data_IF_833629134192
#
_entry.id   IF_833629134192
#
_cell.length_a   1.000
_cell.length_b   1.000
_cell.length_c   1.000
_cell.angle_alpha   90.00
_cell.angle_beta   90.00
_cell.angle_gamma   90.00
#
_symmetry.space_group_name_H-M   'P 1'
#
loop_
_entity.id
_entity.type
_entity.pdbx_description
1 polymer ?
#
# COMPACT_ATOMS: atom_id res chain seq x y z
N UNK A 1 6.84 0.43 22.09
CA UNK A 1 7.50 -0.44 21.33
C UNK A 1 7.01 -0.97 19.67
N UNK A 2 5.30 -0.59 20.10
CA UNK A 2 4.52 -0.96 18.77
C UNK A 2 3.51 0.61 17.98
N UNK A 3 4.06 1.04 17.21
CA UNK A 3 3.16 2.28 16.64
C UNK A 3 2.16 1.91 15.42
N UNK A 4 1.11 2.26 15.96
CA UNK A 4 -0.24 1.56 14.55
C UNK A 4 -1.13 2.74 14.33
N UNK A 5 -0.96 2.90 12.00
CA UNK A 5 -2.02 3.67 12.56
C UNK A 5 -3.11 3.17 11.73
N UNK A 6 -4.21 3.00 12.14
CA UNK A 6 -5.24 2.43 11.35
C UNK A 6 -5.98 3.41 10.19
N UNK A 7 -6.28 2.35 9.37
CA UNK A 7 -7.53 2.92 8.21
C UNK A 7 -7.63 4.55 8.39
N UNK A 8 -9.04 4.24 9.27
CA UNK A 8 -9.64 5.12 10.26
C UNK A 8 -9.12 5.40 11.42
N UNK A 9 -8.54 6.73 11.85
CA UNK A 9 -8.48 7.04 12.78
C UNK A 9 -9.36 8.43 12.92
N UNK A 10 -9.70 8.43 14.30
CA UNK A 10 -10.30 9.44 14.65
C UNK A 10 -9.81 10.66 15.33
N UNK A 11 -10.01 11.77 14.21
CA UNK A 11 -8.96 13.30 15.11
C UNK A 11 -10.74 13.99 15.85
N UNK A 12 -9.62 14.10 17.21
CA UNK A 12 -10.82 15.67 17.37
C UNK A 12 -10.96 16.99 16.63
N UNK A 13 -11.90 17.19 15.70
CA UNK A 13 -11.89 18.17 14.67
C UNK A 13 -11.57 19.34 15.34
N UNK A 14 -12.11 19.41 16.81
CA UNK A 14 -12.07 21.01 17.15
C UNK A 14 -10.56 21.65 18.13
N UNK A 15 -9.73 20.48 18.31
CA UNK A 15 -8.24 20.63 19.05
C UNK A 15 -7.64 20.87 17.78
N UNK A 16 -6.46 21.79 18.07
CA UNK A 16 -5.41 21.23 17.11
C UNK A 16 -4.27 20.42 17.22
N UNK A 17 -3.41 20.14 16.61
CA UNK A 17 -2.29 19.32 16.15
C UNK A 17 -1.22 19.59 17.49
N UNK A 18 -1.00 20.37 17.69
CA UNK A 18 -0.02 20.91 18.98
C UNK A 18 -0.65 19.98 20.43
N UNK A 19 -2.05 20.27 20.60
CA UNK A 19 -2.79 19.94 21.55
C UNK A 19 -2.50 18.61 21.51
N UNK A 20 -2.98 18.31 20.62
CA UNK A 20 -3.37 16.65 21.19
C UNK A 20 -2.47 15.51 20.76
N UNK A 21 -1.16 16.41 19.99
CA UNK A 21 0.24 15.44 20.05
C UNK A 21 0.96 15.22 21.38
N UNK A 22 0.81 16.83 22.27
CA UNK A 22 1.41 16.69 23.80
C UNK A 22 0.46 16.09 24.88
N UNK A 23 -1.20 16.22 24.31
CA UNK A 23 -1.62 14.60 25.42
C UNK A 23 -1.16 13.56 24.81
N UNK A 24 -1.42 12.88 23.94
CA UNK A 24 -0.93 11.53 23.40
C UNK A 24 0.71 11.32 23.36
N UNK A 25 1.32 12.38 23.67
CA UNK A 25 2.79 11.93 23.70
C UNK A 25 2.81 11.82 26.04
N UNK A 26 1.74 12.46 26.26
CA UNK A 26 1.58 12.54 27.63
C UNK A 26 1.26 11.05 28.30
N UNK A 27 -0.16 10.53 27.52
CA UNK A 27 -0.36 9.28 27.59
C UNK A 27 0.76 7.87 26.90
N UNK A 28 1.59 7.98 26.38
CA UNK A 28 2.80 7.30 26.37
C UNK A 28 3.92 7.13 27.21
N UNK A 29 3.53 7.88 28.36
CA UNK A 29 4.51 8.11 29.37
C UNK A 29 5.69 8.91 29.40
N UNK A 30 5.29 10.08 28.84
CA UNK A 30 6.41 11.00 28.49
C UNK A 30 5.88 11.98 28.88
N UNK A 31 6.40 12.17 30.49
CA UNK A 31 5.86 13.50 31.77
C UNK A 31 6.61 14.70 31.57
N UNK A 32 8.00 14.52 31.20
CA UNK A 32 8.74 15.97 31.03
C UNK A 32 8.20 16.50 29.42
N UNK A 33 7.56 17.97 30.11
CA UNK A 33 6.94 18.76 29.30
C UNK A 33 8.24 19.39 28.60
N UNK A 34 9.14 19.68 28.68
CA UNK A 34 10.37 20.04 27.83
C UNK A 34 10.53 18.73 26.75
N UNK A 35 10.83 17.63 27.72
CA UNK A 35 10.72 16.60 26.40
C UNK A 35 9.76 16.33 25.63
N UNK A 36 8.59 16.43 25.69
CA UNK A 36 7.33 16.46 25.09
C UNK A 36 7.24 17.50 24.18
N UNK A 37 7.49 18.51 24.25
CA UNK A 37 7.89 19.95 23.17
C UNK A 37 9.28 19.52 22.34
N UNK A 38 9.84 19.13 22.82
CA UNK A 38 11.25 18.73 21.94
C UNK A 38 10.70 17.98 20.63
N UNK A 39 10.09 16.44 21.15
CA UNK A 39 9.43 15.59 20.21
C UNK A 39 8.47 15.45 19.92
N UNK A 40 7.45 16.34 19.63
CA UNK A 40 6.23 16.99 19.32
C UNK A 40 6.93 18.15 17.90
N UNK A 41 7.82 19.07 18.32
CA UNK A 41 8.68 19.33 16.75
C UNK A 41 9.25 18.69 16.22
N UNK A 42 9.77 17.93 16.61
CA UNK A 42 10.77 16.95 15.73
C UNK A 42 9.90 16.17 14.77
N UNK A 43 8.82 15.14 16.06
CA UNK A 43 7.66 14.58 14.93
C UNK A 43 6.76 15.24 13.77
N UNK A 44 6.83 15.88 14.22
CA UNK A 44 5.56 17.06 13.22
C UNK A 44 6.30 17.87 12.15
N UNK A 45 7.93 18.42 12.48
CA UNK A 45 8.80 18.68 11.24
C UNK A 45 8.86 17.53 10.28
N UNK A 46 9.57 16.35 10.88
CA UNK A 46 9.66 14.99 10.17
C UNK A 46 8.31 14.59 9.18
N UNK A 47 7.33 15.08 9.37
CA UNK A 47 5.90 14.83 8.68
C UNK A 47 5.59 16.10 7.93
N UNK A 48 6.39 17.20 7.95
CA UNK A 48 5.65 18.63 7.26
C UNK A 48 4.88 18.83 7.47
N UNK A 49 4.53 19.27 9.11
CA UNK A 49 3.57 19.34 9.87
C UNK A 49 3.73 20.48 10.82
N UNK A 50 4.74 21.13 11.65
CA UNK A 50 4.97 21.99 12.23
C UNK A 50 4.41 23.50 11.85
N UNK A 51 4.61 23.93 10.60
CA UNK A 51 3.72 25.27 10.36
C UNK A 51 2.51 25.32 10.48
N UNK A 52 1.70 23.90 10.51
CA UNK A 52 0.01 23.66 10.86
C UNK A 52 -0.13 23.26 12.23
N UNK A 53 0.79 23.03 12.96
CA UNK A 53 0.80 22.49 14.82
C UNK A 53 -0.68 23.23 15.27
N UNK A 54 -0.70 24.70 15.33
CA UNK A 54 -2.12 25.77 15.62
C UNK A 54 -2.75 25.47 14.83
N UNK A 55 -2.93 24.93 13.63
CA UNK A 55 -4.52 24.45 13.31
C UNK A 55 -5.30 23.53 13.38
N UNK A 56 -6.49 23.69 13.55
CA UNK A 56 -7.62 22.47 14.04
C UNK A 56 -7.22 21.13 13.16
N UNK A 57 -7.76 20.04 13.40
CA UNK A 57 -7.34 19.16 13.18
C UNK A 57 -8.21 18.57 11.84
N UNK A 58 -9.90 19.06 12.60
CA UNK A 58 -10.71 19.38 11.20
C UNK A 58 -10.42 19.89 9.95
N UNK A 59 -9.44 20.48 9.75
CA UNK A 59 -8.88 21.94 8.36
C UNK A 59 -7.79 20.66 8.16
N UNK A 60 -7.75 19.54 8.27
CA UNK A 60 -6.21 19.11 7.61
C UNK A 60 -6.64 18.52 6.20
N UNK A 61 -6.12 18.43 5.57
CA UNK A 61 -6.45 17.54 4.37
C UNK A 61 -6.50 15.82 5.14
N UNK A 62 -6.64 15.20 3.67
CA UNK A 62 -6.75 13.63 3.97
C UNK A 62 -4.72 13.44 3.91
N UNK A 63 -4.43 13.86 3.03
CA UNK A 63 -2.80 13.46 3.18
C UNK A 63 -2.35 14.17 4.42
N UNK A 64 -2.68 15.02 5.06
CA UNK A 64 -2.23 15.97 6.02
C UNK A 64 -3.01 14.77 7.75
N UNK A 65 -3.87 14.69 7.33
CA UNK A 65 -4.58 13.83 8.48
C UNK A 65 -3.64 12.22 8.27
N UNK A 66 -3.49 11.91 7.31
CA UNK A 66 -2.31 10.73 7.26
C UNK A 66 -0.76 10.60 7.78
N UNK A 67 -0.03 12.21 7.79
CA UNK A 67 0.73 12.47 8.09
C UNK A 67 0.64 12.51 9.43
N UNK A 68 0.19 13.31 10.19
CA UNK A 68 -0.27 13.69 11.10
C UNK A 68 -0.84 11.90 12.35
N UNK A 69 -0.90 10.75 11.65
CA UNK A 69 -1.60 9.56 12.16
C UNK A 69 -0.34 9.03 12.50
N UNK A 70 0.71 9.35 11.02
CA UNK A 70 2.04 8.31 11.21
C UNK A 70 3.42 9.02 12.11
N UNK A 71 3.21 10.40 12.78
CA UNK A 71 3.67 11.21 13.87
C UNK A 71 3.59 10.78 14.78
N UNK A 72 2.24 10.83 15.09
CA UNK A 72 1.47 9.85 16.41
C UNK A 72 2.08 8.26 16.27
N UNK A 73 1.92 7.97 15.33
CA UNK A 73 2.30 6.29 15.71
C UNK A 73 3.53 6.21 15.95
N UNK A 74 4.63 7.27 15.86
CA UNK A 74 6.20 7.45 16.26
C UNK A 74 6.46 7.84 17.17
N UNK A 75 5.42 8.26 18.22
CA UNK A 75 5.79 8.36 19.71
C UNK A 75 6.21 7.31 20.68
N UNK A 76 7.15 7.51 21.31
CA UNK A 76 7.83 7.08 22.33
C UNK A 76 8.79 5.74 21.25
N UNK A 77 9.24 6.23 20.39
CA UNK A 77 10.05 5.61 19.72
C UNK A 77 9.97 4.24 19.35
N UNK A 78 9.04 3.59 18.12
CA UNK A 78 8.68 2.21 18.44
C UNK A 78 9.66 1.79 17.56
N UNK A 79 9.74 0.41 17.52
CA UNK A 79 10.53 -0.57 16.83
C UNK A 79 9.86 -0.72 15.29
N UNK A 80 8.86 -1.63 15.97
CA UNK A 80 7.57 -1.88 14.79
C UNK A 80 6.58 -0.90 14.79
N UNK A 81 6.10 -0.63 13.31
CA UNK A 81 5.09 0.16 13.13
C UNK A 81 3.85 -0.59 12.00
N UNK A 82 2.50 -0.63 12.49
CA UNK A 82 1.47 -1.43 11.77
C UNK A 82 0.92 -0.09 11.16
N UNK A 83 0.89 0.46 9.70
CA UNK A 83 0.18 1.05 8.80
C UNK A 83 -1.15 0.42 7.69
N UNK A 84 -2.16 0.39 8.38
CA UNK A 84 -3.34 0.34 7.98
C UNK A 84 -3.83 0.79 6.49
N UNK A 85 -4.01 0.57 5.08
CA UNK A 85 -4.42 1.19 4.14
C UNK A 85 -4.00 2.74 4.49
N UNK A 86 -3.12 3.32 4.33
CA UNK A 86 -2.25 4.72 4.09
C UNK A 86 -2.42 5.84 3.48
N UNK A 87 -2.65 4.94 1.85
CA UNK A 87 -2.76 5.87 0.98
C UNK A 87 -4.19 5.93 0.31
N UNK A 88 -5.00 5.11 0.63
CA UNK A 88 -6.67 4.90 0.18
C UNK A 88 -7.05 6.54 0.35
N UNK A 89 -7.28 7.21 -1.09
CA UNK A 89 -7.87 8.05 -1.16
C UNK A 89 -7.23 9.42 -1.04
N UNK A 90 -5.87 9.28 -1.39
CA UNK A 90 -4.82 10.69 -1.39
C UNK A 90 -4.61 10.87 -2.90
N UNK A 91 -4.38 12.17 -3.31
CA UNK A 91 -4.17 12.22 -4.58
C UNK A 91 -2.42 11.96 -5.26
N UNK A 92 -2.11 11.94 -6.51
CA UNK A 92 -0.80 11.26 -6.33
C UNK A 92 0.17 11.93 -5.92
N UNK A 93 0.28 12.83 -5.00
CA UNK A 93 1.13 14.05 -4.84
C UNK A 93 1.32 14.08 -3.45
N UNK A 94 0.38 13.66 -2.99
CA UNK A 94 0.42 13.23 -1.27
C UNK A 94 0.44 11.59 -1.20
N UNK A 95 0.45 10.56 -2.15
CA UNK A 95 0.81 9.65 -2.19
C UNK A 95 2.09 9.09 -2.25
N UNK A 96 2.94 10.09 -2.87
CA UNK A 96 4.15 9.91 -3.78
C UNK A 96 5.06 10.75 -1.88
N UNK A 97 4.34 11.92 -1.49
CA UNK A 97 5.03 12.19 0.15
C UNK A 97 4.95 11.68 0.78
N UNK A 98 4.39 10.50 1.01
CA UNK A 98 3.47 9.60 1.73
C UNK A 98 4.66 8.28 1.92
N UNK A 99 4.73 7.76 0.94
CA UNK A 99 5.47 6.93 0.60
C UNK A 99 7.13 7.64 0.73
N UNK A 100 7.70 8.54 0.23
CA UNK A 100 8.99 9.57 0.94
C UNK A 100 9.18 9.44 2.82
N UNK A 101 8.21 9.34 3.18
CA UNK A 101 7.76 9.07 4.37
C UNK A 101 8.04 7.89 5.26
N UNK A 102 7.29 7.42 4.42
CA UNK A 102 7.43 5.79 4.87
C UNK A 102 8.91 4.90 4.66
N UNK A 103 9.49 5.42 3.48
CA UNK A 103 10.65 4.85 3.57
C UNK A 103 11.51 5.39 4.55
N UNK A 104 11.72 6.63 4.51
CA UNK A 104 12.79 7.36 5.78
C UNK A 104 12.80 6.93 7.02
N UNK A 105 10.86 6.98 7.44
CA UNK A 105 10.86 5.74 8.99
C UNK A 105 11.90 4.40 9.06
N UNK A 106 10.82 3.67 7.18
CA UNK A 106 11.45 2.24 7.16
C UNK A 106 13.49 2.37 7.23
N UNK A 107 14.18 3.11 6.96
CA UNK A 107 15.50 3.01 7.74
C UNK A 107 15.83 2.37 9.52
N UNK A 108 15.03 2.84 9.78
CA UNK A 108 15.33 2.53 11.45
C UNK A 108 14.00 2.24 12.11
N UNK A 109 12.96 1.71 12.12
CA UNK A 109 12.06 1.36 11.92
C UNK A 109 11.45 0.09 11.14
N UNK A 110 10.60 -1.11 11.77
CA UNK A 110 10.26 -2.38 10.59
C UNK A 110 8.79 -1.80 10.95
N UNK A 111 8.50 -2.01 9.21
CA UNK A 111 7.12 -1.15 9.11
C UNK A 111 6.47 -2.10 8.29
N UNK A 112 5.05 -2.70 8.94
CA UNK A 112 4.15 -3.41 8.32
C UNK A 112 3.20 -3.00 7.85
N UNK A 113 3.34 -2.81 6.15
CA UNK A 113 2.01 -2.27 5.24
C UNK A 113 0.65 -3.13 5.08
N UNK A 114 -0.45 -2.79 5.42
CA UNK A 114 -1.58 -3.28 4.73
C UNK A 114 -2.02 -2.90 3.90
N UNK A 115 -2.09 -3.29 2.44
CA UNK A 115 -3.05 -2.64 1.13
C UNK A 115 -3.71 -3.01 0.67
N UNK A 116 -4.33 -2.98 -0.26
CA UNK A 116 -4.93 -3.74 -1.78
C UNK A 116 -4.56 -3.10 -2.47
N UNK A 117 -3.56 -1.80 -2.68
CA UNK A 117 -3.11 -1.03 -3.50
C UNK A 117 -1.59 -1.68 -3.74
N UNK A 118 -1.61 -2.67 -4.92
CA UNK A 118 -0.32 -3.57 -5.56
C UNK A 118 0.67 -2.37 -5.61
N UNK A 119 0.76 -1.11 -6.28
CA UNK A 119 1.58 -0.24 -6.51
C UNK A 119 2.57 -0.10 -5.27
N UNK A 120 1.93 0.10 -4.19
CA UNK A 120 2.33 0.78 -2.80
C UNK A 120 3.38 -0.17 -2.17
N UNK A 121 3.28 -2.04 -3.00
CA UNK A 121 3.93 -2.52 -2.32
C UNK A 121 5.53 -3.33 -3.48
N UNK A 122 5.12 -2.50 -4.28
CA UNK A 122 5.88 -2.69 -5.38
C UNK A 122 7.09 -1.61 -4.94
N UNK A 123 6.35 -0.29 -4.62
CA UNK A 123 7.39 1.12 -4.69
C UNK A 123 7.78 0.90 -2.81
N UNK A 124 7.65 0.48 -2.02
CA UNK A 124 7.88 0.46 -0.54
C UNK A 124 8.28 -0.70 -0.23
N UNK A 125 8.14 -1.82 -0.61
CA UNK A 125 8.39 -3.49 0.20
C UNK A 125 9.32 -4.27 -0.30
N UNK A 126 10.37 -4.12 0.80
CA UNK A 126 11.24 -5.46 0.39
C UNK A 126 10.35 -7.01 0.29
N UNK A 127 9.93 -6.95 0.95
CA UNK A 127 9.36 -8.49 1.25
C UNK A 127 7.93 -8.33 1.49
N UNK A 128 6.71 -9.19 0.57
CA UNK A 128 5.24 -8.97 0.50
C UNK A 128 4.93 -10.45 1.37
N UNK A 129 3.52 -10.39 1.67
CA UNK A 129 2.77 -11.70 1.64
C UNK A 129 1.23 -11.47 0.86
N UNK A 130 0.90 -12.44 -0.21
CA UNK A 130 -0.83 -12.38 -0.45
C UNK A 130 -1.30 -13.24 0.63
N UNK A 131 -2.44 -12.33 1.07
CA UNK A 131 -3.25 -13.25 2.15
C UNK A 131 -4.51 -13.47 0.87
N UNK A 132 -5.30 -14.67 1.12
CA UNK A 132 -6.32 -14.84 0.69
C UNK A 132 -7.25 -16.33 1.69
N UNK A 133 -8.46 -15.73 2.07
CA UNK A 133 -9.82 -16.28 2.97
C UNK A 133 -8.81 -16.87 4.28
N UNK A 134 -8.02 -15.48 4.71
CA UNK A 134 -7.26 -15.50 6.18
C UNK A 134 -6.06 -16.68 5.91
N UNK A 135 -5.78 -17.03 4.53
CA UNK A 135 -4.09 -17.45 4.60
C UNK A 135 -3.41 -16.94 3.65
N UNK A 136 -2.07 -17.20 4.31
CA UNK A 136 -0.99 -16.57 3.86
C UNK A 136 -0.83 -17.34 2.42
N UNK A 137 -0.61 -17.19 1.35
CA UNK A 137 -0.92 -18.22 0.15
C UNK A 137 0.80 -17.26 -0.59
N UNK A 138 1.14 -16.25 -0.71
CA UNK A 138 2.41 -15.82 -1.39
C UNK A 138 3.50 -15.60 -0.23
N UNK A 139 4.32 -15.33 0.08
CA UNK A 139 5.91 -14.66 1.01
C UNK A 139 7.11 -14.55 -0.17
N UNK A 140 7.55 -13.33 0.32
CA UNK A 140 8.54 -12.71 -0.48
C UNK A 140 8.83 -12.01 -1.61
N UNK A 141 10.22 -11.73 -1.37
CA UNK A 141 10.88 -9.96 -2.61
C UNK A 141 9.63 -10.12 -3.41
N UNK A 142 8.86 -9.47 -3.74
CA UNK A 142 8.00 -8.97 -5.10
C UNK A 142 9.16 -9.07 -6.39
N UNK A 143 10.15 -8.54 -6.38
CA UNK A 143 10.74 -8.71 -7.93
C UNK A 143 11.56 -10.42 -7.79
N UNK A 144 11.72 -10.79 -7.20
CA UNK A 144 12.09 -12.49 -7.29
C UNK A 144 10.90 -13.36 -7.54
N UNK A 145 9.61 -12.74 -6.48
CA UNK A 145 8.46 -13.86 -7.12
C UNK A 145 7.78 -13.53 -8.67
N UNK A 146 7.80 -12.40 -9.27
CA UNK A 146 7.19 -12.02 -9.99
C UNK A 146 8.73 -12.92 -11.46
N UNK A 147 9.47 -12.90 -11.03
CA UNK A 147 10.93 -13.25 -11.87
C UNK A 147 10.06 -15.26 -11.73
N UNK A 148 9.62 -15.53 -10.72
CA UNK A 148 9.31 -17.05 -10.69
C UNK A 148 8.10 -17.52 -11.20
N UNK A 149 7.30 -16.12 -11.84
CA UNK A 149 6.26 -16.74 -12.83
C UNK A 149 7.07 -17.02 -14.27
N UNK A 150 7.06 -18.02 -14.01
CA UNK A 150 7.96 -19.03 -15.35
C UNK A 150 6.71 -18.99 -16.80
N UNK A 151 5.45 -18.63 -16.33
CA UNK A 151 4.52 -19.06 -17.42
C UNK A 151 4.65 -17.26 -18.04
N UNK A 152 4.55 -17.41 -19.34
CA UNK A 152 4.93 -16.04 -20.18
C UNK A 152 3.28 -15.13 -19.71
N UNK A 153 3.64 -14.12 -20.24
CA UNK A 153 1.66 -13.30 -19.52
C UNK A 153 1.82 -12.68 -20.70
N UNK A 154 0.52 -12.88 -21.42
CA UNK A 154 -0.08 -12.52 -22.49
C UNK A 154 -1.01 -11.38 -22.44
N UNK A 155 -0.97 -10.28 -23.44
CA UNK A 155 -1.97 -8.80 -23.28
C UNK A 155 -2.61 -8.76 -24.82
N UNK A 156 -3.62 -8.86 -25.05
CA UNK A 156 -4.38 -8.62 -26.27
C UNK A 156 -5.96 -7.87 -26.02
N UNK A 157 -6.71 -7.61 -27.17
CA UNK A 157 -7.65 -6.75 -27.16
C UNK A 157 -9.13 -7.69 -27.82
N UNK A 158 -9.86 -8.37 -26.98
CA UNK A 158 -11.47 -8.99 -27.05
C UNK A 158 -12.51 -8.54 -27.88
N UNK A 159 -13.06 -8.94 -28.54
CA UNK A 159 -14.41 -8.45 -28.53
C UNK A 159 -15.42 -8.92 -27.22
N UNK A 160 -16.28 -7.71 -26.74
CA UNK A 160 -16.88 -8.02 -25.50
C UNK A 160 -17.99 -9.81 -25.72
N UNK A 161 -18.80 -10.05 -26.79
CA UNK A 161 -19.26 -10.63 -26.91
C UNK A 161 -18.33 -11.94 -26.70
N UNK A 162 -17.14 -12.11 -26.93
CA UNK A 162 -16.19 -13.35 -27.18
C UNK A 162 -15.44 -13.79 -25.56
N UNK A 163 -15.52 -12.68 -24.97
CA UNK A 163 -14.79 -12.44 -24.11
C UNK A 163 -15.24 -13.56 -22.53
N UNK A 164 -16.55 -14.01 -22.44
CA UNK A 164 -16.94 -14.74 -21.60
C UNK A 164 -16.55 -16.37 -22.10
N UNK A 165 -16.68 -16.69 -23.42
CA UNK A 165 -16.24 -17.84 -23.88
C UNK A 165 -14.46 -18.04 -23.56
N UNK A 166 -13.48 -16.52 -23.77
CA UNK A 166 -12.17 -16.69 -23.59
C UNK A 166 -11.61 -17.06 -21.76
N UNK A 167 -12.60 -16.45 -21.14
CA UNK A 167 -12.39 -16.62 -19.44
C UNK A 167 -12.73 -17.54 -19.44
N UNK A 168 -13.35 -18.50 -20.05
CA UNK A 168 -13.91 -20.31 -19.51
C UNK A 168 -12.52 -20.95 -20.08
N UNK A 169 -11.64 -20.35 -21.35
CA UNK A 169 -10.64 -21.42 -22.30
C UNK A 169 -9.63 -21.10 -21.78
N UNK A 170 -9.46 -20.07 -20.87
CA UNK A 170 -7.81 -19.71 -20.66
C UNK A 170 -7.76 -19.26 -19.59
N UNK A 171 -6.99 -18.79 -18.87
CA UNK A 171 -6.32 -18.52 -17.90
C UNK A 171 -6.13 -17.16 -18.04
N UNK A 172 -7.21 -16.54 -17.56
CA UNK A 172 -7.36 -14.78 -17.64
C UNK A 172 -7.16 -14.63 -16.35
N UNK A 173 -6.22 -13.45 -16.04
CA UNK A 173 -4.94 -13.09 -14.73
C UNK A 173 -6.39 -11.49 -14.46
N UNK A 174 -6.04 -10.76 -15.73
CA UNK A 174 -7.03 -9.65 -15.41
C UNK A 174 -8.15 -9.16 -16.65
N UNK A 175 -8.51 -8.22 -16.77
CA UNK A 175 -9.38 -7.72 -17.62
C UNK A 175 -10.26 -6.23 -17.36
N UNK A 176 -9.71 -5.17 -18.55
CA UNK A 176 -10.28 -4.08 -18.31
C UNK A 176 -11.01 -3.63 -19.77
N UNK A 177 -11.62 -3.15 -19.34
CA UNK A 177 -12.50 -2.30 -20.82
C UNK A 177 -11.92 -1.00 -21.44
N UNK A 178 -11.45 -1.18 -22.79
CA UNK A 178 -10.57 -0.58 -23.85
C UNK A 178 -10.98 -0.35 -25.07
N UNK A 179 -11.19 1.58 -25.08
CA UNK A 179 -12.31 1.92 -26.60
C UNK A 179 -13.16 0.85 -27.18
N UNK A 180 -14.11 0.22 -26.20
CA UNK A 180 -15.30 -0.33 -26.41
C UNK A 180 -14.82 -2.38 -26.55
N UNK A 181 -14.00 -2.48 -26.66
CA UNK A 181 -13.19 -3.76 -26.57
C UNK A 181 -12.90 -4.13 -25.17
N UNK A 182 -12.70 -5.48 -24.79
CA UNK A 182 -11.79 -5.82 -23.71
C UNK A 182 -10.41 -6.00 -23.88
N UNK A 183 -9.79 -5.52 -22.99
CA UNK A 183 -8.05 -5.75 -23.12
C UNK A 183 -8.45 -6.83 -21.92
N UNK A 184 -7.37 -7.62 -21.80
CA UNK A 184 -7.12 -8.79 -21.08
C UNK A 184 -5.96 -9.07 -21.16
N UNK A 185 -5.14 -9.89 -19.97
CA UNK A 185 -4.30 -10.54 -19.79
C UNK A 185 -4.17 -11.84 -19.52
N UNK A 186 -3.29 -12.97 -20.56
CA UNK A 186 -3.58 -14.39 -20.06
C UNK A 186 -2.60 -14.79 -19.63
N UNK A 187 -2.51 -15.60 -18.91
CA UNK A 187 -1.29 -16.99 -18.13
C UNK A 187 -0.93 -17.92 -19.39
N UNK A 188 -0.27 -17.95 -20.45
CA UNK A 188 0.05 -19.40 -21.24
C UNK A 188 1.40 -19.32 -21.78
N UNK A 189 1.98 -20.59 -21.66
CA UNK A 189 3.42 -20.88 -22.03
C UNK A 189 3.15 -20.54 -23.66
N UNK A 190 2.65 -20.30 -24.54
CA UNK A 190 2.53 -20.57 -25.80
C UNK A 190 1.08 -19.00 -26.06
N UNK A 191 1.53 -18.75 -27.44
CA UNK A 191 0.41 -17.69 -27.96
C UNK A 191 -1.21 -17.74 -27.70
N UNK A 192 -1.88 -17.46 -26.47
CA UNK A 192 -3.09 -18.07 -26.50
C UNK A 192 -4.78 -17.71 -27.12
N UNK A 193 -4.12 -16.84 -27.73
CA UNK A 193 -5.06 -16.35 -28.83
C UNK A 193 -4.02 -15.31 -30.64
N UNK A 194 -4.53 -15.60 -31.57
CA UNK A 194 -3.78 -14.98 -32.47
C UNK A 194 -3.81 -13.59 -32.67
N UNK A 195 -2.43 -12.79 -32.64
CA UNK A 195 -2.78 -11.43 -32.39
C UNK A 195 -2.49 -11.13 -30.64
N UNK A 196 -2.06 -11.53 -29.92
CA UNK A 196 -1.94 -11.83 -28.61
C UNK A 196 -0.52 -11.08 -28.51
N UNK A 197 -0.30 -10.20 -27.63
CA UNK A 197 1.93 -9.95 -27.54
C UNK A 197 1.98 -10.07 -26.38
N UNK A 198 3.47 -11.03 -26.37
CA UNK A 198 3.61 -11.20 -24.52
C UNK A 198 4.41 -10.22 -24.38
N UNK A 199 4.11 -10.41 -22.78
CA UNK A 199 4.49 -8.77 -22.49
C UNK A 199 5.38 -9.17 -20.84
N UNK A 200 6.28 -8.07 -20.43
CA UNK A 200 6.54 -8.83 -18.96
C UNK A 200 5.50 -8.99 -17.89
N UNK A 201 5.57 -10.08 -16.72
CA UNK A 201 4.95 -10.00 -15.55
C UNK A 201 4.96 -8.66 -15.00
N UNK A 202 4.03 -8.29 -13.98
CA UNK A 202 3.96 -7.44 -12.63
C UNK A 202 3.40 -8.22 -11.64
N UNK A 203 3.36 -7.20 -10.79
CA UNK A 203 3.21 -8.04 -9.07
C UNK A 203 1.86 -7.72 -9.46
N UNK A 204 1.18 -7.10 -10.01
CA UNK A 204 -0.17 -7.56 -10.11
C UNK A 204 -0.64 -8.37 -10.86
N UNK A 205 -0.04 -9.34 -12.09
CA UNK A 205 -0.21 -10.53 -12.44
C UNK A 205 -0.44 -11.66 -11.43
N UNK A 206 0.81 -11.49 -10.33
CA UNK A 206 0.88 -12.75 -9.40
C UNK A 206 -0.01 -12.56 -8.67
N UNK A 207 -0.52 -11.07 -7.90
CA UNK A 207 -1.44 -10.91 -6.97
C UNK A 207 -3.17 -11.53 -8.13
N UNK A 208 -3.46 -10.99 -8.84
CA UNK A 208 -4.48 -11.45 -9.25
C UNK A 208 -4.36 -13.32 -9.84
N UNK A 209 -3.52 -13.50 -10.15
CA UNK A 209 -3.20 -15.45 -10.23
C UNK A 209 -3.44 -16.08 -9.09
N UNK A 210 -2.70 -15.67 -8.15
CA UNK A 210 -3.02 -15.86 -6.90
C UNK A 210 -4.15 -15.90 -5.84
N UNK A 211 -4.96 -14.23 -6.40
CA UNK A 211 -6.33 -14.72 -5.86
C UNK A 211 -7.18 -15.07 -6.68
N UNK A 212 -7.02 -15.47 -8.12
CA UNK A 212 -8.16 -16.04 -8.58
C UNK A 212 -7.71 -17.85 -9.22
N UNK A 213 -6.92 -18.42 -8.06
CA UNK A 213 -6.08 -19.34 -8.27
C UNK A 213 -6.10 -20.18 -9.54
N UNK A 214 -5.13 -19.25 -10.27
CA UNK A 214 -4.69 -19.42 -11.39
C UNK A 214 -3.66 -20.58 -11.29
N UNK A 215 -3.26 -21.39 -12.20
CA UNK A 215 -1.95 -22.47 -12.02
C UNK A 215 -0.78 -21.95 -12.18
N UNK A 216 -0.23 -21.71 -11.24
CA UNK A 216 1.00 -20.69 -11.60
C UNK A 216 2.33 -21.94 -11.53
N UNK A 217 2.28 -23.56 -11.80
CA UNK A 217 2.80 -24.41 -12.15
C UNK A 217 3.93 -24.90 -11.12
N UNK A 218 3.26 -24.71 -10.07
CA UNK A 218 3.94 -25.12 -8.60
C UNK A 218 5.37 -24.93 -8.24
N UNK A 219 5.61 -23.69 -8.38
CA UNK A 219 6.64 -23.20 -7.78
C UNK A 219 6.38 -21.53 -6.68
N UNK A 220 5.33 -21.26 -6.22
CA UNK A 220 5.24 -20.30 -5.48
C UNK A 220 4.23 -21.39 -4.65
#
# INVERSE_FOLDING_TARGET
ILGYLPQEFGLYPKVNALELFDHLAIMKGISNKSDREKLTKSLLSQTNLWKYRNRKLGTFSGGMKQRFGIAQALIGDPKLIIVDEPTAGLDPTERNRFHNLLSEIGENVIVILSTHIVEDVSDLCGNMAIIKDGQVKVVGEPQALIKELTTQVWTGLVEKKDFKNIKKNHQVISSRLSMGKVQIRVLDDNEPIAGFSQTSPEIEDLYFATINELDLKGKI
#
